data_IF_081899223218
#
_entry.id   IF_081899223218
#
_cell.length_a   1.000
_cell.length_b   1.000
_cell.length_c   1.000
_cell.angle_alpha   90.00
_cell.angle_beta   90.00
_cell.angle_gamma   90.00
#
_symmetry.space_group_name_H-M   'P 1'
#
loop_
_entity.id
_entity.type
_entity.pdbx_description
1 polymer ?
#
# COMPACT_ATOMS: atom_id res chain seq x y z
N UNK A 1 -57.81 20.77 57.24
CA UNK A 1 -58.36 20.88 56.12
C UNK A 1 -57.30 21.46 54.94
N UNK A 2 -56.97 21.33 53.66
CA UNK A 2 -55.78 21.47 52.58
C UNK A 2 -54.79 21.19 52.69
N UNK A 3 -53.78 20.35 52.34
CA UNK A 3 -53.34 19.57 51.04
C UNK A 3 -52.75 20.53 50.16
N UNK A 4 -51.45 19.80 49.47
CA UNK A 4 -50.48 20.21 48.60
C UNK A 4 -48.99 21.18 49.09
N UNK A 5 -47.93 20.72 48.15
CA UNK A 5 -47.47 19.60 47.62
C UNK A 5 -45.61 19.87 47.56
N UNK A 6 -45.23 18.83 47.17
CA UNK A 6 -43.49 18.70 46.30
C UNK A 6 -42.82 18.67 47.34
N UNK A 7 -41.62 18.48 47.40
CA UNK A 7 -40.81 17.21 46.46
C UNK A 7 -39.80 16.32 46.72
N UNK A 8 -40.27 15.24 47.18
CA UNK A 8 -39.22 14.53 47.74
C UNK A 8 -38.35 13.88 46.04
N UNK A 9 -37.04 14.79 46.80
CA UNK A 9 -36.13 14.54 45.23
C UNK A 9 -35.82 13.06 45.69
N UNK A 10 -36.03 12.01 44.76
CA UNK A 10 -35.48 10.64 44.88
C UNK A 10 -33.91 11.11 44.50
N UNK A 11 -33.03 10.65 45.09
CA UNK A 11 -31.73 11.06 44.85
C UNK A 11 -31.42 9.15 44.07
N UNK A 12 -32.03 9.01 42.88
CA UNK A 12 -31.73 7.86 42.24
C UNK A 12 -30.04 8.03 42.10
N UNK A 13 -29.17 7.30 42.85
CA UNK A 13 -27.90 6.73 42.44
C UNK A 13 -28.11 5.40 41.42
N UNK A 14 -27.82 6.17 40.30
CA UNK A 14 -27.41 5.20 39.17
C UNK A 14 -26.43 4.76 39.46
N UNK A 15 -26.10 3.77 40.85
CA UNK A 15 -24.53 3.03 40.13
C UNK A 15 -24.49 2.33 38.86
N UNK A 16 -24.15 3.16 37.99
CA UNK A 16 -23.62 2.73 37.11
C UNK A 16 -22.38 1.56 37.23
N UNK A 17 -22.26 0.16 37.46
CA UNK A 17 -21.38 -0.54 37.77
C UNK A 17 -20.36 -0.12 36.31
N UNK A 18 -19.41 1.31 36.10
CA UNK A 18 -18.65 0.54 34.78
C UNK A 18 -17.65 -0.62 35.25
N UNK A 19 -18.20 -1.51 35.10
CA UNK A 19 -17.14 -2.77 35.18
C UNK A 19 -15.71 -2.12 34.39
N UNK A 20 -14.40 -1.55 35.36
CA UNK A 20 -13.18 -1.15 35.08
C UNK A 20 -12.35 -2.28 33.97
N UNK A 21 -12.07 -1.23 33.03
CA UNK A 21 -10.78 -2.35 32.13
C UNK A 21 -9.90 -2.78 33.10
N UNK A 22 -9.42 -3.74 32.71
CA UNK A 22 -8.08 -4.63 33.24
C UNK A 22 -7.37 -4.09 32.58
N UNK A 23 -5.65 -3.70 32.94
CA UNK A 23 -4.99 -3.57 32.14
C UNK A 23 -3.66 -4.84 32.30
N UNK A 24 -3.29 -4.82 31.94
CA UNK A 24 -1.25 -5.71 31.68
C UNK A 24 -0.25 -4.95 31.14
N UNK A 25 0.53 -4.32 31.52
CA UNK A 25 1.48 -4.03 31.31
C UNK A 25 3.15 -4.88 31.53
N UNK A 26 3.72 -5.14 30.06
CA UNK A 26 5.06 -6.20 30.05
C UNK A 26 6.08 -4.85 29.49
N UNK A 27 7.06 -4.63 30.37
CA UNK A 27 8.32 -4.14 30.03
C UNK A 27 9.62 -5.13 29.84
N UNK A 28 10.03 -5.00 28.34
CA UNK A 28 11.37 -5.73 28.39
C UNK A 28 12.33 -5.23 27.90
N UNK A 29 13.47 -5.39 27.92
CA UNK A 29 14.93 -4.60 27.58
C UNK A 29 15.74 -5.84 26.96
N UNK A 30 16.37 -5.84 25.48
CA UNK A 30 17.39 -7.00 24.90
C UNK A 30 18.34 -6.08 24.65
N UNK A 31 19.44 -6.80 24.52
CA UNK A 31 20.68 -6.05 23.42
C UNK A 31 20.04 -5.97 22.02
N UNK A 32 20.44 -5.08 21.53
CA UNK A 32 20.58 -5.37 19.77
C UNK A 32 20.28 -5.92 19.30
N UNK A 33 20.10 -6.76 18.00
CA UNK A 33 20.13 -8.26 17.66
C UNK A 33 20.51 -7.82 16.12
N UNK A 34 20.77 -8.67 14.97
CA UNK A 34 20.88 -8.29 13.49
C UNK A 34 19.39 -8.52 13.22
N UNK A 35 18.72 -9.18 13.55
CA UNK A 35 17.45 -9.57 12.93
C UNK A 35 16.29 -9.89 14.00
N UNK A 36 15.04 -8.88 14.05
CA UNK A 36 13.84 -8.84 15.06
C UNK A 36 12.70 -9.02 14.26
N UNK A 37 11.97 -9.98 14.97
CA UNK A 37 10.68 -10.38 14.39
C UNK A 37 9.39 -9.87 15.41
N UNK A 38 8.71 -9.46 15.28
CA UNK A 38 7.38 -8.66 16.06
C UNK A 38 6.14 -9.59 15.42
N UNK A 39 5.33 -10.18 16.17
CA UNK A 39 4.45 -11.47 15.48
C UNK A 39 3.22 -10.99 16.73
N UNK A 40 2.71 -10.07 16.33
CA UNK A 40 1.64 -9.50 17.17
C UNK A 40 0.43 -8.78 16.47
N UNK A 41 -0.94 -9.33 17.01
CA UNK A 41 -2.54 -9.59 16.78
C UNK A 41 -3.04 -7.98 17.87
N UNK A 42 -3.85 -7.31 16.93
CA UNK A 42 -4.91 -6.93 17.71
C UNK A 42 -4.46 -5.74 18.88
N UNK A 43 -4.03 -4.72 17.71
CA UNK A 43 -4.01 -3.63 18.13
C UNK A 43 -2.72 -2.38 17.97
N UNK A 44 -2.51 -1.38 18.35
CA UNK A 44 -1.62 -0.40 17.81
C UNK A 44 0.21 -0.90 18.00
N UNK A 45 0.65 -0.71 16.58
CA UNK A 45 2.27 -0.91 16.50
C UNK A 45 2.50 0.08 16.38
N UNK A 46 3.85 0.76 17.69
CA UNK A 46 4.29 2.37 17.44
C UNK A 46 5.63 1.58 17.62
N UNK A 47 6.45 1.85 16.50
CA UNK A 47 7.89 1.45 16.13
C UNK A 47 8.51 2.82 16.34
N UNK A 48 9.33 2.72 17.32
CA UNK A 48 10.52 4.23 16.98
C UNK A 48 12.05 3.86 17.23
N UNK A 49 12.52 4.85 16.24
CA UNK A 49 13.97 4.45 16.24
C UNK A 49 14.73 5.20 17.11
N UNK A 50 16.44 4.67 17.78
CA UNK A 50 16.96 5.27 18.70
C UNK A 50 18.65 5.22 17.83
N UNK A 51 19.18 5.62 18.60
CA UNK A 51 20.45 5.31 18.60
C UNK A 51 21.56 4.85 19.45
N UNK A 52 20.53 3.68 20.28
CA UNK A 52 21.23 3.11 21.55
C UNK A 52 21.34 1.31 21.23
N UNK A 53 21.95 0.73 21.31
CA UNK A 53 22.20 -0.62 21.40
C UNK A 53 21.87 -1.58 21.96
N UNK A 54 20.49 -1.06 21.73
CA UNK A 54 18.95 -1.75 22.60
C UNK A 54 18.19 -2.00 22.30
N UNK A 55 16.85 -2.93 22.13
CA UNK A 55 15.52 -2.90 21.99
C UNK A 55 14.52 -2.96 23.02
N UNK A 56 14.12 -2.26 23.15
CA UNK A 56 12.85 -1.93 24.30
C UNK A 56 11.50 -2.25 23.88
N UNK A 57 10.90 -3.11 24.49
CA UNK A 57 9.79 -3.34 24.55
C UNK A 57 8.36 -2.81 25.35
N UNK A 58 7.61 -2.52 25.21
CA UNK A 58 6.68 -1.82 26.31
C UNK A 58 5.05 -2.30 25.65
N UNK A 59 4.81 -3.63 26.08
CA UNK A 59 3.51 -3.67 25.65
C UNK A 59 1.89 -3.83 26.61
N UNK A 60 1.03 -2.87 26.43
CA UNK A 60 -0.04 -2.79 26.98
C UNK A 60 -1.01 -3.63 26.66
N UNK A 61 -1.47 -4.61 27.31
CA UNK A 61 -2.98 -5.71 27.30
C UNK A 61 -4.07 -4.51 27.77
N UNK A 62 -5.02 -4.26 27.40
CA UNK A 62 -6.10 -3.84 27.48
C UNK A 62 -7.38 -5.26 27.32
N UNK A 63 -7.69 -5.43 28.72
CA UNK A 63 -9.58 -6.08 28.59
C UNK A 63 -10.71 -5.54 28.72
N UNK A 64 -11.32 -4.85 27.81
CA UNK A 64 -12.97 -4.35 28.01
C UNK A 64 -14.32 -5.10 28.03
N UNK A 65 -14.92 -5.34 28.97
CA UNK A 65 -15.64 -6.10 29.15
C UNK A 65 -17.03 -5.96 30.97
N UNK A 66 -17.43 -6.63 30.62
CA UNK A 66 -18.89 -6.48 31.75
C UNK A 66 -18.78 -7.04 32.91
N UNK A 67 -17.88 -7.89 33.11
CA UNK A 67 -17.18 -8.47 34.48
C UNK A 67 -15.86 -9.20 34.76
N UNK A 68 -15.58 -8.40 35.92
CA UNK A 68 -14.50 -8.13 36.08
C UNK A 68 -13.39 -9.15 36.28
N UNK A 69 -13.88 -10.43 36.96
CA UNK A 69 -13.23 -11.70 37.11
C UNK A 69 -12.80 -12.50 35.74
N UNK A 70 -13.74 -12.37 34.97
CA UNK A 70 -13.56 -12.60 33.46
C UNK A 70 -12.79 -11.69 32.45
N UNK A 71 -12.33 -10.65 32.81
CA UNK A 71 -11.50 -9.57 32.22
C UNK A 71 -10.21 -10.04 32.92
N UNK A 72 -9.72 -10.01 33.80
CA UNK A 72 -8.43 -10.70 34.69
C UNK A 72 -8.16 -11.82 34.14
N UNK A 73 -8.79 -12.91 34.15
CA UNK A 73 -8.81 -14.19 33.39
C UNK A 73 -7.79 -14.02 32.06
N UNK A 74 -9.01 -13.41 30.57
CA UNK A 74 -8.97 -12.76 29.97
C UNK A 74 -6.89 -11.96 29.78
N UNK A 75 -7.10 -11.44 30.63
CA UNK A 75 -5.65 -10.53 30.24
C UNK A 75 -4.54 -11.19 30.96
N UNK A 76 -5.09 -12.13 32.10
CA UNK A 76 -3.86 -13.00 32.50
C UNK A 76 -3.08 -14.22 31.45
N UNK A 77 -4.26 -14.73 30.48
CA UNK A 77 -4.28 -15.70 29.48
C UNK A 77 -3.92 -14.88 28.44
N UNK A 78 -3.19 -13.44 28.24
CA UNK A 78 -2.17 -13.26 26.70
C UNK A 78 -1.13 -12.91 27.66
N UNK A 79 -0.10 -13.49 27.18
CA UNK A 79 1.57 -13.22 26.88
C UNK A 79 2.00 -12.58 26.00
N UNK A 80 2.91 -12.25 26.22
CA UNK A 80 3.78 -11.94 25.24
C UNK A 80 5.72 -12.83 25.31
N UNK A 81 5.79 -13.68 24.47
CA UNK A 81 6.90 -14.69 23.96
C UNK A 81 8.23 -13.79 24.09
N UNK A 82 9.14 -14.29 24.47
CA UNK A 82 10.34 -13.80 23.94
C UNK A 82 11.35 -14.35 23.58
N UNK A 83 12.02 -14.97 22.89
CA UNK A 83 12.59 -16.11 22.02
C UNK A 83 14.03 -15.42 21.61
N UNK A 84 15.44 -15.56 22.58
CA UNK A 84 16.71 -14.93 21.99
C UNK A 84 17.33 -15.96 21.23
N UNK A 85 17.81 -15.76 20.26
CA UNK A 85 18.81 -16.70 19.83
C UNK A 85 20.30 -15.71 19.01
N UNK A 86 20.70 -16.32 18.61
CA UNK A 86 22.32 -15.72 17.93
C UNK A 86 21.74 -14.78 16.97
N UNK A 87 22.07 -13.60 17.28
CA UNK A 87 21.72 -12.18 16.41
C UNK A 87 20.63 -12.23 15.96
N UNK A 88 19.33 -12.71 16.87
CA UNK A 88 18.07 -13.04 16.77
C UNK A 88 16.62 -12.87 17.94
N UNK A 89 16.25 -11.68 18.14
CA UNK A 89 14.95 -11.81 19.03
C UNK A 89 13.77 -11.74 18.26
N UNK A 90 12.59 -12.73 18.83
CA UNK A 90 11.47 -13.10 18.35
C UNK A 90 10.32 -12.73 19.61
N UNK A 91 9.33 -11.36 19.36
CA UNK A 91 8.44 -11.35 20.50
C UNK A 91 7.03 -11.67 19.80
N UNK A 92 6.43 -12.76 20.22
CA UNK A 92 5.16 -12.83 19.94
C UNK A 92 3.83 -12.83 20.83
N UNK A 93 2.82 -12.65 20.04
CA UNK A 93 1.53 -12.62 21.27
C UNK A 93 1.20 -13.81 20.90
N UNK A 94 0.84 -14.43 22.10
CA UNK A 94 0.63 -15.73 22.49
C UNK A 94 -0.97 -15.96 23.41
N UNK A 95 -1.62 -16.42 23.09
CA UNK A 95 -2.70 -16.41 23.65
C UNK A 95 -3.38 -17.92 24.46
N UNK A 96 -3.43 -17.94 25.71
CA UNK A 96 -3.55 -19.30 26.31
C UNK A 96 -4.90 -19.92 26.09
N UNK A 97 -5.45 -21.12 26.68
CA UNK A 97 -6.06 -22.21 26.53
C UNK A 97 -7.58 -21.51 26.69
N UNK A 98 -7.80 -20.68 27.57
CA UNK A 98 -8.89 -19.68 27.45
C UNK A 98 -9.37 -19.06 26.32
N UNK A 99 -8.64 -19.26 24.94
CA UNK A 99 -8.89 -18.86 24.04
C UNK A 99 -9.18 -19.64 22.80
N UNK A 100 -8.61 -20.66 23.11
CA UNK A 100 -8.64 -22.24 22.21
C UNK A 100 -10.15 -22.36 21.74
N UNK A 101 -11.05 -21.60 22.08
CA UNK A 101 -12.41 -21.78 21.12
C UNK A 101 -12.56 -20.48 20.05
N UNK A 102 -12.39 -21.16 19.23
CA UNK A 102 -12.59 -20.39 17.66
C UNK A 102 -13.76 -19.58 17.85
N UNK A 103 -14.66 -19.80 18.08
CA UNK A 103 -15.62 -18.84 18.37
C UNK A 103 -15.65 -17.75 19.46
N UNK A 104 -14.88 -18.11 20.21
CA UNK A 104 -15.08 -17.41 21.38
C UNK A 104 -14.09 -15.78 21.04
N UNK A 105 -12.20 -16.49 20.65
CA UNK A 105 -11.74 -15.42 19.93
C UNK A 105 -12.29 -14.73 19.10
N UNK A 106 -13.03 -15.15 17.60
CA UNK A 106 -13.41 -14.06 16.64
C UNK A 106 -14.51 -13.18 17.22
N UNK A 107 -15.32 -13.33 18.07
CA UNK A 107 -16.18 -12.67 18.83
C UNK A 107 -15.33 -11.60 19.84
N UNK A 108 -14.80 -11.86 20.65
CA UNK A 108 -13.99 -10.81 20.97
C UNK A 108 -13.49 -10.11 20.74
N UNK A 109 -12.29 -10.42 19.90
CA UNK A 109 -11.41 -9.52 19.21
C UNK A 109 -12.09 -8.70 17.96
N UNK A 110 -13.15 -9.31 17.57
CA UNK A 110 -14.10 -8.16 16.69
C UNK A 110 -14.88 -7.04 17.11
N UNK A 111 -15.58 -7.64 18.47
CA UNK A 111 -15.84 -6.42 19.23
C UNK A 111 -15.18 -5.46 20.12
N UNK A 112 -13.57 -5.20 19.59
CA UNK A 112 -12.69 -4.34 19.96
C UNK A 112 -12.81 -4.78 21.56
N UNK A 113 -12.41 -5.88 22.18
CA UNK A 113 -13.41 -5.80 23.67
C UNK A 113 -11.49 -6.18 23.99
N UNK A 114 -10.13 -6.31 23.37
CA UNK A 114 -9.15 -6.99 23.63
C UNK A 114 -8.09 -6.11 22.74
N UNK A 115 -7.27 -5.55 23.25
CA UNK A 115 -6.47 -4.44 22.78
C UNK A 115 -4.86 -4.80 23.30
N UNK A 116 -3.75 -5.05 22.40
CA UNK A 116 -2.19 -5.75 22.75
C UNK A 116 -2.18 -4.30 21.80
N UNK A 117 -1.22 -3.37 22.84
CA UNK A 117 -0.30 -1.91 21.94
C UNK A 117 0.79 -2.71 22.11
N UNK A 118 1.76 -2.48 21.06
CA UNK A 118 3.09 -2.24 21.56
C UNK A 118 3.58 -1.12 21.48
N UNK A 119 4.42 -0.62 22.18
CA UNK A 119 5.63 0.47 21.62
C UNK A 119 7.39 -0.51 21.88
N UNK A 120 7.42 -0.51 20.80
CA UNK A 120 8.95 -0.88 20.48
C UNK A 120 10.25 0.18 20.13
N UNK A 121 11.17 0.42 20.95
CA UNK A 121 12.37 1.60 20.64
C UNK A 121 13.44 0.28 19.77
N UNK A 122 13.44 0.71 19.00
CA UNK A 122 15.02 -0.19 18.57
C UNK A 122 15.81 1.01 17.02
N UNK A 123 17.40 0.37 17.48
CA UNK A 123 18.07 0.61 16.42
C UNK A 123 17.58 0.74 14.61
N UNK A 124 17.55 1.89 14.19
CA UNK A 124 16.79 2.05 12.68
C UNK A 124 17.92 0.96 11.48
N UNK A 125 18.60 0.17 11.73
CA UNK A 125 19.62 -0.34 11.11
C UNK A 125 19.38 -2.06 11.72
N UNK A 126 18.40 -2.42 12.48
CA UNK A 126 17.62 -3.86 12.70
C UNK A 126 17.04 -4.06 11.87
N UNK A 127 17.02 -5.56 11.07
CA UNK A 127 16.76 -5.71 10.29
C UNK A 127 15.31 -6.36 10.88
N UNK A 128 13.69 -5.91 10.34
CA UNK A 128 12.33 -6.22 10.90
C UNK A 128 11.60 -7.28 10.09
N UNK A 129 10.94 -7.96 10.86
CA UNK A 129 10.37 -8.92 10.52
C UNK A 129 8.98 -8.59 10.78
N UNK A 130 7.91 -7.81 10.32
CA UNK A 130 6.24 -7.27 11.43
C UNK A 130 5.19 -8.10 10.54
N UNK A 131 5.04 -9.11 11.14
CA UNK A 131 3.24 -10.01 10.86
C UNK A 131 2.31 -9.31 11.95
N UNK A 132 1.39 -8.49 11.43
CA UNK A 132 0.23 -7.93 12.47
C UNK A 132 -0.89 -7.73 11.75
N UNK A 133 -2.15 -8.41 12.35
CA UNK A 133 -3.27 -8.41 11.99
C UNK A 133 -4.27 -7.57 12.99
N UNK A 134 -4.83 -7.05 12.12
CA UNK A 134 -6.15 -6.32 12.84
C UNK A 134 -5.83 -5.16 13.59
N UNK A 135 -5.26 -3.90 12.83
CA UNK A 135 -4.49 -3.14 13.87
C UNK A 135 -3.66 -1.64 13.32
N UNK A 136 -3.08 -1.28 13.53
CA UNK A 136 -2.62 0.17 13.14
C UNK A 136 -1.10 0.10 13.23
N UNK A 137 -0.32 0.46 12.58
CA UNK A 137 1.57 0.07 12.80
C UNK A 137 1.62 1.47 12.51
N UNK A 138 2.38 2.70 13.60
CA UNK A 138 3.54 3.16 13.04
C UNK A 138 4.81 3.33 13.25
N UNK A 139 5.62 3.59 12.18
CA UNK A 139 6.99 3.47 12.10
C UNK A 139 7.84 5.13 11.73
N UNK A 140 8.89 5.38 12.47
CA UNK A 140 9.99 5.82 11.83
C UNK A 140 10.48 5.61 10.94
N UNK A 141 11.79 6.62 10.47
CA UNK A 141 12.54 6.38 9.76
C UNK A 141 13.51 4.91 9.85
N UNK A 142 13.44 4.14 8.55
CA UNK A 142 14.42 2.81 9.06
C UNK A 142 15.10 2.31 7.58
N UNK A 143 16.35 1.66 8.08
CA UNK A 143 17.35 1.67 7.47
C UNK A 143 17.83 0.96 7.00
N UNK A 144 17.29 -0.53 7.28
CA UNK A 144 18.02 -2.08 7.18
C UNK A 144 16.25 -2.19 6.89
N UNK A 145 16.58 -4.02 6.31
CA UNK A 145 15.51 -4.74 5.50
C UNK A 145 14.38 -4.58 6.49
N UNK A 146 13.09 -4.34 5.99
CA UNK A 146 11.96 -4.55 6.42
C UNK A 146 11.14 -5.87 5.76
N UNK A 147 10.27 -6.60 6.27
CA UNK A 147 9.84 -7.27 6.04
C UNK A 147 8.20 -7.40 6.28
N UNK A 148 6.99 -6.73 5.67
CA UNK A 148 5.88 -6.75 6.66
C UNK A 148 4.91 -7.53 5.82
N UNK A 149 4.17 -8.61 6.78
CA UNK A 149 2.88 -8.91 6.66
C UNK A 149 1.90 -8.61 7.57
N UNK A 150 1.19 -7.70 6.62
CA UNK A 150 0.14 -6.59 7.10
C UNK A 150 -1.24 -6.66 6.52
N UNK A 151 -1.88 -7.27 7.71
CA UNK A 151 -3.68 -7.16 7.21
C UNK A 151 -4.99 -6.62 8.52
N UNK A 152 -5.44 -6.09 7.54
CA UNK A 152 -7.03 -5.30 8.30
C UNK A 152 -6.62 -4.07 8.77
N UNK A 153 -5.75 -3.09 8.29
CA UNK A 153 -5.39 -1.81 9.22
C UNK A 153 -4.42 -0.80 8.49
N UNK A 154 -3.90 0.15 9.02
CA UNK A 154 -3.37 0.92 8.78
C UNK A 154 -1.51 1.16 9.17
N UNK A 155 -0.91 1.52 7.63
CA UNK A 155 0.74 1.46 8.25
C UNK A 155 1.09 2.69 7.76
N UNK A 156 1.96 3.40 8.47
CA UNK A 156 2.03 4.57 8.69
C UNK A 156 3.50 4.59 8.64
N UNK A 157 4.30 5.28 7.57
CA UNK A 157 5.91 5.55 8.26
C UNK A 157 6.28 6.71 7.50
N UNK A 158 7.42 7.17 8.28
CA UNK A 158 8.18 8.37 7.49
C UNK A 158 9.13 7.84 6.35
N UNK A 159 10.59 7.20 6.66
CA UNK A 159 11.14 6.81 5.70
C UNK A 159 11.45 5.29 5.89
N UNK A 160 11.62 4.20 4.58
CA UNK A 160 11.81 2.89 4.39
C UNK A 160 12.84 2.76 3.86
N UNK A 161 13.85 2.95 4.31
CA UNK A 161 15.20 3.33 2.89
C UNK A 161 16.25 1.84 2.90
N UNK A 162 15.44 0.79 3.60
CA UNK A 162 16.39 -0.43 3.10
C UNK A 162 15.23 -1.07 1.96
N UNK A 163 15.91 -2.10 2.37
CA UNK A 163 15.08 -3.34 1.03
C UNK A 163 13.56 -3.88 1.66
N UNK A 164 12.81 -3.42 0.96
CA UNK A 164 11.43 -4.10 1.92
C UNK A 164 10.59 -5.11 1.02
N UNK A 165 10.13 -6.09 1.71
CA UNK A 165 9.03 -6.68 1.05
C UNK A 165 7.89 -6.60 1.62
N UNK A 166 7.04 -5.71 1.21
CA UNK A 166 5.57 -5.64 1.81
C UNK A 166 4.22 -6.55 1.41
N UNK A 167 3.65 -6.70 1.80
CA UNK A 167 2.55 -7.92 2.04
C UNK A 167 1.26 -7.24 2.67
N UNK A 168 0.34 -7.02 1.75
CA UNK A 168 -0.40 -5.71 2.02
C UNK A 168 -2.06 -6.32 2.00
N UNK A 169 -2.99 -6.74 3.21
CA UNK A 169 -4.07 -7.34 2.36
C UNK A 169 -5.39 -6.56 2.88
N UNK A 170 -5.88 -5.62 2.56
CA UNK A 170 -7.11 -4.43 3.24
C UNK A 170 -6.27 -3.35 3.84
N UNK A 171 -5.34 -2.92 3.42
CA UNK A 171 -4.37 -2.32 4.12
C UNK A 171 -4.69 -0.16 3.79
N UNK A 172 -4.64 0.26 4.79
CA UNK A 172 -3.90 1.94 4.11
C UNK A 172 -2.67 2.13 4.76
N UNK A 173 -1.96 2.03 3.56
CA UNK A 173 -0.48 2.77 3.56
C UNK A 173 -0.32 4.32 3.55
N UNK A 174 0.64 4.77 4.22
CA UNK A 174 0.81 5.81 3.74
C UNK A 174 2.32 6.09 4.01
N UNK A 175 3.12 6.25 3.24
CA UNK A 175 4.37 6.51 3.75
C UNK A 175 5.64 7.85 2.75
N UNK A 176 6.28 8.43 3.03
CA UNK A 176 6.12 9.72 2.57
C UNK A 176 7.92 9.52 1.74
N UNK A 177 8.63 8.25 2.25
CA UNK A 177 9.92 7.58 1.53
C UNK A 177 9.80 6.32 1.50
N UNK A 178 9.92 5.74 0.26
CA UNK A 178 9.56 4.56 0.06
C UNK A 178 10.84 3.80 -1.07
N UNK A 179 12.04 3.21 -0.84
CA UNK A 179 12.88 2.61 -1.36
C UNK A 179 13.03 1.09 -1.76
N UNK A 180 13.31 0.48 -2.75
CA UNK A 180 13.54 -0.51 -2.96
C UNK A 180 12.38 -1.59 -2.58
N UNK A 181 11.53 -1.54 -3.04
CA UNK A 181 10.27 -2.14 -2.96
C UNK A 181 9.69 -3.65 -3.85
N UNK A 182 9.57 -4.41 -2.73
CA UNK A 182 8.54 -5.64 -3.37
C UNK A 182 7.26 -5.22 -2.86
N UNK A 183 6.05 -6.09 -3.73
CA UNK A 183 4.70 -5.17 -3.11
C UNK A 183 3.81 -6.07 -3.65
N UNK A 184 3.44 -6.81 -2.64
CA UNK A 184 2.09 -7.90 -3.03
C UNK A 184 0.80 -6.96 -2.52
N UNK A 185 -0.30 -6.43 -3.19
CA UNK A 185 -1.13 -5.79 -2.41
C UNK A 185 -2.80 -5.77 -3.04
N UNK A 186 -3.44 -6.19 -2.08
CA UNK A 186 -4.79 -7.14 -1.90
C UNK A 186 -5.96 -6.00 -1.30
N UNK A 187 -6.37 -5.23 -2.07
CA UNK A 187 -8.03 -4.86 -1.57
C UNK A 187 -7.16 -3.62 -0.75
N UNK A 188 -6.30 -3.11 -1.21
CA UNK A 188 -5.23 -2.02 -0.53
C UNK A 188 -5.62 -0.62 -0.48
N UNK A 189 -5.07 0.38 0.13
CA UNK A 189 -5.14 2.21 -0.67
C UNK A 189 -3.65 2.44 -0.10
N UNK A 190 -2.54 2.51 -1.14
CA UNK A 190 -1.67 3.13 -0.78
C UNK A 190 -1.25 4.57 -1.16
N UNK A 191 -0.85 5.44 -0.29
CA UNK A 191 -0.76 6.47 -0.27
C UNK A 191 1.01 7.05 -0.25
N UNK A 192 2.05 7.40 -1.31
CA UNK A 192 2.64 7.52 -1.45
C UNK A 192 3.29 8.97 -1.82
N UNK A 193 4.43 9.49 -1.00
CA UNK A 193 5.06 10.71 -1.77
C UNK A 193 6.21 10.41 -2.64
N UNK A 194 7.05 9.88 -2.01
CA UNK A 194 8.45 9.43 -3.04
C UNK A 194 8.71 8.29 -2.96
N UNK A 195 9.04 7.58 -3.74
CA UNK A 195 9.08 6.18 -3.96
C UNK A 195 10.50 5.89 -5.26
N UNK A 196 11.11 5.07 -4.97
CA UNK A 196 12.08 4.63 -6.15
C UNK A 196 11.74 3.57 -6.67
N UNK A 197 11.80 2.79 -6.22
CA UNK A 197 11.60 1.62 -7.30
C UNK A 197 10.64 0.57 -6.50
N UNK A 198 9.35 0.10 -7.16
CA UNK A 198 8.31 -0.34 -6.59
C UNK A 198 8.02 -1.62 -7.67
N UNK A 199 8.62 -3.12 -7.61
CA UNK A 199 8.20 -4.18 -8.14
C UNK A 199 6.97 -4.76 -7.51
N UNK A 200 6.43 -5.63 -8.44
CA UNK A 200 5.59 -6.59 -8.13
C UNK A 200 4.17 -6.81 -8.85
N UNK A 201 3.17 -7.11 -7.55
CA UNK A 201 1.93 -7.47 -7.76
C UNK A 201 0.57 -6.71 -7.15
N UNK A 202 -0.42 -6.26 -7.85
CA UNK A 202 -1.62 -5.70 -7.11
C UNK A 202 -3.45 -6.19 -7.72
N UNK A 203 -4.01 -6.53 -6.61
CA UNK A 203 -5.77 -6.93 -7.01
C UNK A 203 -6.09 -5.87 -6.01
N UNK A 204 -7.26 -5.20 -7.05
CA UNK A 204 -8.74 -4.80 -6.16
C UNK A 204 -7.91 -3.49 -5.54
N UNK A 205 -6.88 -2.70 -5.65
CA UNK A 205 -6.29 -1.69 -5.02
C UNK A 205 -6.42 -0.47 -5.93
N UNK A 206 -6.05 0.71 -4.72
CA UNK A 206 -5.62 2.65 -5.22
C UNK A 206 -4.48 2.60 -4.88
N UNK A 207 -3.52 3.34 -5.82
CA UNK A 207 -2.23 3.79 -5.43
C UNK A 207 -2.25 5.69 -5.96
N UNK A 208 -2.06 6.18 -5.32
CA UNK A 208 -1.79 7.70 -5.40
C UNK A 208 -0.30 7.66 -4.66
N UNK A 209 0.56 8.19 -5.59
CA UNK A 209 1.87 7.93 -6.16
C UNK A 209 2.40 9.61 -6.22
N UNK A 210 3.05 10.47 -5.30
CA UNK A 210 2.94 11.74 -5.94
C UNK A 210 4.66 11.76 -7.15
N UNK A 211 5.28 11.13 -6.68
CA UNK A 211 6.61 10.87 -7.27
C UNK A 211 7.46 9.57 -7.23
N UNK A 212 7.54 8.81 -8.19
CA UNK A 212 8.30 7.68 -8.60
C UNK A 212 9.09 7.41 -9.53
N UNK A 213 10.44 6.89 -9.17
CA UNK A 213 11.34 6.92 -10.55
C UNK A 213 10.99 5.13 -10.90
N UNK A 214 10.82 4.36 -10.45
CA UNK A 214 10.73 3.17 -11.45
C UNK A 214 9.98 2.43 -11.16
N UNK A 215 8.05 1.91 -11.58
CA UNK A 215 7.11 1.24 -11.05
C UNK A 215 7.44 -0.13 -12.44
N UNK A 216 7.20 -1.55 -11.91
CA UNK A 216 7.27 -2.38 -12.36
C UNK A 216 6.04 -2.68 -11.40
N UNK A 217 5.06 -3.12 -12.68
CA UNK A 217 3.60 -4.34 -11.45
C UNK A 217 2.79 -4.62 -12.34
N UNK A 218 2.65 -5.35 -11.90
CA UNK A 218 1.21 -6.62 -12.78
C UNK A 218 -0.08 -6.42 -11.49
N UNK A 219 -1.16 -5.68 -12.54
CA UNK A 219 -1.79 -5.00 -11.65
C UNK A 219 -3.24 -5.96 -12.57
N UNK A 220 -4.34 -5.93 -11.52
CA UNK A 220 -5.55 -6.12 -11.77
C UNK A 220 -6.91 -5.67 -10.92
N UNK A 221 -7.76 -4.72 -11.80
CA UNK A 221 -8.72 -4.29 -11.18
C UNK A 221 -8.44 -2.97 -10.00
N UNK A 222 -6.94 -2.39 -10.39
CA UNK A 222 -6.49 -1.42 -9.88
C UNK A 222 -6.84 0.24 -10.30
N UNK A 223 -6.70 0.94 -9.46
CA UNK A 223 -6.52 2.56 -9.82
C UNK A 223 -5.29 3.00 -9.41
N UNK A 224 -4.44 3.88 -10.31
CA UNK A 224 -3.30 4.58 -10.42
C UNK A 224 -3.37 5.82 -10.88
N UNK A 225 -3.48 6.77 -9.73
CA UNK A 225 -3.17 8.30 -9.73
C UNK A 225 -1.75 8.73 -9.43
N UNK A 226 -0.70 8.52 -10.46
CA UNK A 226 0.48 9.12 -10.12
C UNK A 226 0.56 10.56 -10.88
N UNK A 227 1.54 11.47 -10.18
CA UNK A 227 2.06 12.82 -10.30
C UNK A 227 3.12 12.86 -11.43
N UNK A 228 4.25 12.04 -11.32
CA UNK A 228 5.54 11.80 -11.52
C UNK A 228 5.94 10.33 -12.07
N UNK A 229 5.99 10.02 -13.18
CA UNK A 229 6.91 8.89 -12.94
C UNK A 229 7.89 8.83 -14.37
N UNK A 230 9.17 7.76 -14.20
CA UNK A 230 10.05 8.55 -14.62
C UNK A 230 9.93 6.95 -15.81
N UNK A 231 10.30 5.74 -15.26
CA UNK A 231 9.78 4.63 -15.67
C UNK A 231 8.27 4.03 -15.42
N UNK A 232 7.96 3.12 -15.99
CA UNK A 232 6.39 2.55 -16.56
C UNK A 232 7.15 1.01 -16.54
N UNK A 233 6.96 0.03 -16.61
CA UNK A 233 6.63 -1.37 -16.84
C UNK A 233 5.51 -2.28 -16.03
N UNK A 234 5.63 -3.59 -17.17
CA UNK A 234 4.99 -4.59 -16.51
C UNK A 234 3.31 -4.81 -17.55
N UNK A 235 2.37 -5.27 -16.60
CA UNK A 235 1.08 -5.70 -16.96
C UNK A 235 -0.59 -5.31 -16.48
N UNK A 236 -1.44 -5.01 -17.19
CA UNK A 236 -2.70 -4.85 -16.68
C UNK A 236 -3.80 -5.30 -17.01
N UNK A 237 -4.68 -5.69 -16.24
CA UNK A 237 -6.33 -5.79 -16.61
C UNK A 237 -6.99 -5.81 -15.31
N UNK A 238 -8.06 -4.84 -16.47
CA UNK A 238 -9.42 -4.33 -15.73
C UNK A 238 -8.69 -3.15 -14.75
N UNK A 239 -7.38 -2.61 -14.99
CA UNK A 239 -7.18 -1.45 -14.46
C UNK A 239 -6.81 -0.18 -15.09
N UNK A 240 -6.90 1.27 -14.44
CA UNK A 240 -6.27 2.38 -14.83
C UNK A 240 -5.54 3.35 -14.43
N UNK A 241 -4.95 3.80 -15.02
CA UNK A 241 -3.46 4.71 -14.79
C UNK A 241 -3.68 5.67 -15.02
N UNK A 242 -3.96 7.00 -14.07
CA UNK A 242 -3.84 8.31 -15.08
C UNK A 242 -2.36 8.99 -14.27
N UNK A 243 -2.11 9.13 -15.10
CA UNK A 243 -0.37 9.91 -15.09
C UNK A 243 -0.34 10.93 -15.58
N UNK A 244 0.00 11.89 -14.66
CA UNK A 244 0.32 13.53 -14.45
C UNK A 244 1.44 14.02 -15.39
N UNK A 245 2.78 13.50 -15.10
CA UNK A 245 3.69 13.55 -15.98
C UNK A 245 4.82 12.32 -15.97
N UNK A 246 5.22 11.99 -17.44
CA UNK A 246 6.33 11.09 -17.71
C UNK A 246 7.30 11.93 -18.37
N UNK A 247 8.34 11.30 -17.71
CA UNK A 247 9.65 11.34 -17.63
C UNK A 247 10.45 10.40 -18.71
N UNK A 248 10.59 9.30 -19.08
CA UNK A 248 11.49 8.43 -19.18
C UNK A 248 11.13 7.41 -20.44
N UNK A 249 10.29 6.54 -19.63
CA UNK A 249 10.20 5.34 -20.53
C UNK A 249 8.89 4.54 -20.18
N UNK A 250 8.27 3.77 -21.22
CA UNK A 250 6.68 2.81 -20.97
C UNK A 250 7.07 1.67 -21.67
N UNK A 251 7.18 0.27 -21.05
CA UNK A 251 6.78 -0.79 -21.78
C UNK A 251 5.74 -1.38 -21.13
N UNK A 252 4.66 -1.47 -21.80
CA UNK A 252 3.60 -1.56 -20.68
C UNK A 252 2.34 -2.49 -21.91
N UNK A 253 1.48 -3.20 -21.01
CA UNK A 253 0.88 -4.02 -21.56
C UNK A 253 -0.90 -4.18 -20.71
N UNK A 254 -1.37 -3.60 -21.54
CA UNK A 254 -3.03 -3.25 -21.31
C UNK A 254 -4.18 -4.34 -21.71
N UNK A 255 -5.21 -4.85 -20.72
CA UNK A 255 -6.00 -5.27 -21.24
C UNK A 255 -7.49 -5.06 -20.18
N UNK A 256 -8.50 -4.24 -20.91
CA UNK A 256 -9.77 -3.98 -20.23
C UNK A 256 -9.29 -2.79 -19.62
N UNK A 257 -9.32 -1.56 -19.26
CA UNK A 257 -9.42 -0.14 -18.87
C UNK A 257 -8.90 0.79 -19.64
N UNK A 258 -7.72 1.54 -19.06
CA UNK A 258 -7.29 2.92 -19.86
C UNK A 258 -6.07 2.65 -19.24
N UNK A 259 -5.03 3.62 -20.08
CA UNK A 259 -3.35 4.82 -19.76
C UNK A 259 -3.63 5.87 -20.13
N UNK A 260 -3.73 7.11 -19.02
CA UNK A 260 -3.65 8.30 -19.58
C UNK A 260 -2.58 9.08 -19.19
N UNK A 261 -1.77 9.22 -19.82
CA UNK A 261 -0.65 9.72 -19.73
C UNK A 261 -0.22 11.75 -20.29
N UNK A 262 -0.27 12.61 -19.52
CA UNK A 262 -1.20 13.61 -19.90
C UNK A 262 0.17 14.89 -19.96
N UNK A 263 0.95 14.68 -19.42
CA UNK A 263 2.38 15.54 -20.13
C UNK A 263 3.56 14.62 -19.83
N UNK A 264 4.55 14.63 -21.02
CA UNK A 264 4.99 13.25 -22.02
C UNK A 264 6.17 14.30 -22.05
N UNK A 265 7.47 14.23 -21.21
CA UNK A 265 8.57 15.27 -21.42
C UNK A 265 9.12 14.56 -22.80
N UNK A 266 9.74 15.93 -23.56
CA UNK A 266 10.56 16.04 -24.73
C UNK A 266 11.52 15.13 -24.99
N UNK A 267 11.99 14.67 -23.72
CA UNK A 267 13.23 13.74 -24.09
C UNK A 267 13.28 12.13 -23.69
N UNK A 268 11.69 11.62 -23.65
CA UNK A 268 11.64 10.00 -23.20
C UNK A 268 12.29 9.33 -24.01
N UNK A 269 12.68 8.24 -23.74
CA UNK A 269 13.28 7.40 -24.49
C UNK A 269 12.55 6.49 -25.70
N UNK A 270 11.58 5.91 -24.85
CA UNK A 270 10.41 5.04 -26.02
C UNK A 270 8.89 5.06 -25.22
N UNK A 271 7.75 5.22 -25.81
CA UNK A 271 6.90 4.23 -25.32
C UNK A 271 6.29 3.57 -25.94
N UNK A 272 6.24 2.33 -25.41
CA UNK A 272 5.47 0.69 -26.03
C UNK A 272 4.26 0.56 -25.31
N UNK A 273 3.62 0.09 -26.23
CA UNK A 273 1.55 -0.27 -25.61
C UNK A 273 1.16 -1.82 -26.62
N UNK A 274 0.95 -2.52 -25.66
CA UNK A 274 0.04 -3.39 -26.03
C UNK A 274 -1.66 -3.31 -25.55
N UNK A 275 -2.15 -2.75 -26.14
CA UNK A 275 -3.40 -2.63 -25.64
C UNK A 275 -4.34 -3.55 -26.51
N UNK A 276 -5.24 -4.35 -25.59
CA UNK A 276 -6.79 -4.96 -26.07
C UNK A 276 -8.06 -4.60 -25.09
N UNK A 277 -8.66 -4.17 -25.96
CA UNK A 277 -10.13 -3.31 -25.54
C UNK A 277 -9.87 -2.54 -24.25
N UNK A 278 -8.88 -1.76 -24.32
CA UNK A 278 -8.62 -0.89 -23.28
C UNK A 278 -8.06 0.46 -23.59
N UNK A 279 -8.26 1.70 -23.66
CA UNK A 279 -8.12 3.15 -23.84
C UNK A 279 -6.55 3.74 -24.07
N UNK A 280 -6.14 4.37 -24.55
CA UNK A 280 -4.89 4.69 -24.51
C UNK A 280 -5.08 6.15 -24.80
N UNK A 281 -4.62 7.31 -23.97
CA UNK A 281 -4.44 8.58 -24.08
C UNK A 281 -3.24 9.05 -23.80
N UNK A 282 -2.30 9.64 -24.62
CA UNK A 282 -1.11 10.25 -24.72
C UNK A 282 -1.21 11.76 -25.31
N UNK A 283 -0.83 12.90 -24.37
CA UNK A 283 -0.69 13.71 -24.52
C UNK A 283 1.05 14.49 -24.32
N UNK A 284 1.48 15.11 -25.13
CA UNK A 284 3.23 15.15 -25.85
C UNK A 284 3.37 17.04 -25.23
N UNK A 285 4.71 16.84 -24.47
CA UNK A 285 4.84 18.74 -24.44
C UNK A 285 5.17 19.21 -25.94
N UNK A 286 5.19 20.36 -25.93
CA UNK A 286 5.32 20.74 -27.08
C UNK A 286 6.75 21.32 -27.27
N UNK A 287 6.85 21.07 -28.93
CA UNK A 287 8.34 20.63 -29.30
C UNK A 287 8.84 19.23 -29.07
N UNK A 288 8.00 18.68 -29.09
CA UNK A 288 8.88 17.26 -28.91
C UNK A 288 8.90 16.72 -30.30
N UNK A 289 9.80 15.34 -30.31
CA UNK A 289 10.51 14.92 -31.53
C UNK A 289 10.29 13.68 -31.51
N UNK A 290 9.76 12.91 -32.25
CA UNK A 290 9.65 11.37 -31.96
C UNK A 290 9.40 10.94 -33.35
N UNK A 291 9.58 9.40 -33.44
CA UNK A 291 8.99 8.76 -34.88
C UNK A 291 8.02 7.73 -33.87
N UNK A 292 7.11 7.36 -34.81
CA UNK A 292 5.62 6.75 -34.24
C UNK A 292 5.31 5.52 -35.30
N UNK A 293 5.38 4.46 -34.51
CA UNK A 293 4.74 3.58 -35.26
C UNK A 293 3.38 2.78 -34.76
N UNK A 294 2.35 2.43 -35.46
CA UNK A 294 0.96 2.02 -34.49
C UNK A 294 0.60 1.15 -35.26
N UNK A 295 0.71 -0.14 -34.92
CA UNK A 295 0.18 -1.17 -35.79
C UNK A 295 -1.44 -1.30 -34.50
N UNK A 296 -2.67 -1.30 -35.48
CA UNK A 296 -4.06 -1.35 -34.92
C UNK A 296 -4.67 -2.40 -36.24
N UNK A 297 -6.13 -2.16 -35.19
CA UNK A 297 -7.30 -3.04 -35.29
C UNK A 297 -8.64 -2.51 -34.71
N UNK A 298 -9.40 -2.12 -35.32
CA UNK A 298 -10.60 -1.51 -34.59
C UNK A 298 -10.17 -0.79 -33.83
N UNK A 299 -9.19 0.25 -34.23
CA UNK A 299 -9.11 1.83 -33.01
C UNK A 299 -10.00 3.04 -34.06
N UNK A 300 -10.63 3.50 -32.93
CA UNK A 300 -11.10 4.62 -32.83
C UNK A 300 -10.21 5.92 -32.49
N UNK A 301 -9.71 6.79 -33.37
CA UNK A 301 -8.97 8.30 -33.19
C UNK A 301 -9.50 8.85 -32.58
N UNK A 302 -8.85 9.53 -31.97
CA UNK A 302 -9.21 11.22 -31.40
C UNK A 302 -8.11 11.76 -31.25
N UNK A 303 -7.05 12.48 -32.36
CA UNK A 303 -5.61 13.01 -32.39
C UNK A 303 -5.83 14.33 -32.75
N UNK A 304 -4.59 14.92 -32.35
CA UNK A 304 -4.84 16.43 -33.04
C UNK A 304 -3.99 16.29 -34.39
N UNK A 305 -4.17 17.02 -35.31
CA UNK A 305 -3.87 17.29 -36.81
C UNK A 305 -2.05 17.06 -36.74
N UNK A 306 -1.13 16.72 -35.87
CA UNK A 306 0.02 16.91 -35.90
C UNK A 306 0.36 14.88 -36.14
N UNK A 307 -0.56 14.57 -35.83
CA UNK A 307 -0.77 13.07 -36.10
C UNK A 307 -1.09 12.55 -37.56
N UNK A 308 -0.46 12.28 -38.32
CA UNK A 308 -1.12 11.69 -39.45
C UNK A 308 -1.19 10.42 -39.74
N UNK A 309 -2.54 9.91 -39.47
CA UNK A 309 -2.62 8.23 -39.42
C UNK A 309 -3.24 7.74 -40.44
N UNK A 310 -2.12 8.07 -41.34
CA UNK A 310 -2.62 7.17 -43.13
C UNK A 310 -2.46 5.76 -42.66
N UNK A 311 -3.64 5.03 -42.67
CA UNK A 311 -3.44 3.91 -43.27
C UNK A 311 -3.08 2.81 -44.21
N UNK A 312 -1.67 2.21 -43.94
CA UNK A 312 -1.24 1.21 -44.93
C UNK A 312 -1.75 -0.27 -43.83
N UNK A 313 -2.63 -0.98 -45.32
CA UNK A 313 -3.35 -1.91 -45.00
C UNK A 313 -2.32 -3.41 -45.22
N UNK A 314 -2.06 -4.22 -44.08
CA UNK A 314 -1.23 -4.88 -43.89
C UNK A 314 -1.56 -6.31 -44.62
N UNK A 315 -0.98 -7.51 -45.02
CA UNK A 315 -0.81 -8.45 -45.80
C UNK A 315 -2.21 -9.30 -45.34
N UNK A 316 -2.50 -9.23 -44.40
CA UNK A 316 -3.50 -9.80 -43.60
C UNK A 316 -4.80 -9.40 -43.83
N UNK A 317 -5.17 -8.13 -44.31
CA UNK A 317 -5.98 -7.17 -44.94
C UNK A 317 -7.20 -6.59 -43.47
N UNK A 318 -6.48 -7.08 -42.30
CA UNK A 318 -7.52 -6.85 -40.95
C UNK A 318 -6.73 -5.82 -39.88
N UNK A 319 -5.18 -5.81 -39.94
CA UNK A 319 -4.47 -4.72 -39.34
C UNK A 319 -4.34 -3.19 -40.46
N UNK A 320 -4.18 -2.54 -39.81
CA UNK A 320 -3.43 -1.21 -40.45
C UNK A 320 -1.74 -0.66 -39.87
N UNK A 321 -1.44 -0.30 -40.21
CA UNK A 321 0.15 0.66 -39.62
C UNK A 321 -0.09 1.67 -40.11
N UNK A 322 0.03 3.00 -39.10
CA UNK A 322 0.19 4.52 -39.48
C UNK A 322 1.96 4.75 -38.65
N UNK A 323 2.77 5.23 -39.95
CA UNK A 323 3.67 5.24 -39.67
C UNK A 323 3.95 7.03 -39.90
N UNK A 324 4.68 7.41 -38.87
CA UNK A 324 5.19 8.90 -38.88
C UNK A 324 6.46 9.57 -38.38
N UNK A 325 6.75 10.77 -38.24
CA UNK A 325 7.50 11.70 -37.55
C UNK A 325 6.89 13.06 -36.77
N UNK A 326 7.13 13.14 -36.06
CA UNK A 326 6.77 14.65 -35.35
C UNK A 326 7.97 15.08 -35.11
N UNK A 327 8.39 16.73 -35.07
CA UNK A 327 9.66 17.55 -34.83
C UNK A 327 10.88 16.97 -35.84
N UNK A 328 11.78 18.07 -36.13
CA UNK A 328 12.33 18.08 -37.04
C UNK A 328 14.12 18.10 -36.59
N UNK A 329 14.42 17.75 -35.31
CA UNK A 329 15.76 17.40 -35.06
C UNK A 329 16.03 15.71 -35.32
N UNK A 330 17.25 15.56 -35.07
CA UNK A 330 17.90 14.53 -35.74
C UNK A 330 17.64 13.24 -35.08
N UNK A 331 17.88 13.56 -33.24
CA UNK A 331 17.43 12.14 -32.26
C UNK A 331 16.08 12.64 -32.06
N UNK A 332 15.00 11.42 -32.27
CA UNK A 332 13.49 11.27 -31.60
C UNK A 332 13.33 9.87 -30.62
N UNK A 333 12.89 10.47 -29.74
CA UNK A 333 12.23 9.44 -29.00
C UNK A 333 11.13 8.36 -29.90
N UNK A 334 10.93 7.32 -29.59
CA UNK A 334 10.20 6.69 -29.91
C UNK A 334 8.63 6.00 -29.63
N UNK A 335 7.67 6.33 -30.06
CA UNK A 335 6.11 5.87 -29.85
C UNK A 335 6.08 4.52 -30.58
N UNK A 336 5.82 3.59 -29.93
CA UNK A 336 5.22 2.02 -30.51
C UNK A 336 4.21 1.57 -30.07
N UNK A 337 2.93 1.55 -30.63
CA UNK A 337 1.86 1.09 -30.22
C UNK A 337 0.89 0.14 -30.91
N UNK A 338 1.05 -1.46 -30.44
CA UNK A 338 -0.16 -2.45 -30.87
C UNK A 338 -1.61 -2.18 -30.27
N UNK A 339 -2.76 -2.05 -30.74
CA UNK A 339 -3.91 -1.60 -30.20
C UNK A 339 -5.10 -2.33 -31.06
N UNK A 340 -5.86 -3.03 -30.11
CA UNK A 340 -6.69 -3.74 -30.62
C UNK A 340 -7.96 -3.62 -30.26
N UNK A 341 -9.19 -3.33 -30.81
CA UNK A 341 -10.24 -2.67 -30.33
C UNK A 341 -9.92 -1.54 -29.26
N UNK A 342 -9.47 -0.37 -29.08
CA UNK A 342 -9.36 0.58 -28.37
C UNK A 342 -10.24 2.03 -28.76
N UNK A 343 -9.91 3.08 -27.61
CA UNK A 343 -10.25 4.29 -28.43
C UNK A 343 -8.58 4.52 -27.90
N UNK A 344 -8.12 6.01 -29.03
CA UNK A 344 -6.67 6.15 -28.98
C UNK A 344 -7.02 7.68 -28.67
N UNK A 345 -6.28 8.50 -28.60
CA UNK A 345 -6.50 9.93 -27.92
C UNK A 345 -4.67 10.43 -28.04
N UNK A 346 -4.27 11.01 -28.89
CA UNK A 346 -2.94 11.06 -29.33
C UNK A 346 -2.80 12.95 -29.61
N UNK A 347 -2.25 13.61 -28.69
CA UNK A 347 -2.53 14.82 -28.30
C UNK A 347 -1.30 15.81 -28.26
#
# INVERSE_FOLDING_TARGET
MHRLLLALLAFCMITGNSYAAKHKKIEKTFKSVENLKIDAHYGKIQIKTWDKDEIRFEVLITVDGSKEEKNETMAENINIDFTEGDQQLVAQTVLGDFFSIKKLTNSLFNKGKIKINYSVQMPANVNLELVHKNGDVFMDDHNAKLNLDHSNGNFTAKALNGENNLKLSSVKLKVDQLNNTELEAAGSKLKIENANKITGESRDSEFNIQVIDNLNIKSSRDKFDIKEIEYLYGSSNFSKFEIAQMGGEIDYDLKFGHINVFNINNMYSFIKLDSKYANIGLSFMEGCNMEYEINHKSVKFDNSNDFTLKNETTADKKTFVAKGKIGNKKTFSKLNIRANNCKMRLE
#
